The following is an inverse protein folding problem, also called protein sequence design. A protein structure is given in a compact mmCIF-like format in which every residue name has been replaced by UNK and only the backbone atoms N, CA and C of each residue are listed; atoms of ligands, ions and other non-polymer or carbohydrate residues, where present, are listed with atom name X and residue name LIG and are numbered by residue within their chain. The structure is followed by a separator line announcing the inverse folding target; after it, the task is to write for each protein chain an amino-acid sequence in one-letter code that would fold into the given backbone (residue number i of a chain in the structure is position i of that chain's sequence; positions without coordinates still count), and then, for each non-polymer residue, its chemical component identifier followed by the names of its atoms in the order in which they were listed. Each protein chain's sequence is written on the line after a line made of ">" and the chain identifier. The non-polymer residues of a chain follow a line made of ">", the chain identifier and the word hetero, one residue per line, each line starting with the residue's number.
data_IF_090806104285
#
_entry.id   IF_090806104285
#
_cell.length_a   1.000
_cell.length_b   1.000
_cell.length_c   1.000
_cell.angle_alpha   90.00
_cell.angle_beta   90.00
_cell.angle_gamma   90.00
#
_symmetry.space_group_name_H-M   'P 1'
#
loop_
_entity.id
_entity.type
_entity.pdbx_description
1 polymer ?
#
# COMPACT_ATOMS: atom_id res chain seq x y z
N UNK A 1 -3.00 -9.47 -1.24
CA UNK A 1 -1.65 -9.66 -2.22
C UNK A 1 -2.15 -10.29 -3.27
N UNK A 2 -1.81 -8.98 -4.14
CA UNK A 2 -1.97 -10.17 -5.89
C UNK A 2 -0.70 -10.15 -6.09
N UNK A 3 -0.77 -11.87 -6.80
CA UNK A 3 0.65 -12.61 -7.35
C UNK A 3 1.50 -11.36 -8.21
N UNK A 4 2.86 -11.10 -7.40
CA UNK A 4 3.31 -9.93 -8.42
C UNK A 4 3.85 -10.53 -9.86
N UNK A 5 3.78 -10.74 -10.95
CA UNK A 5 4.75 -11.27 -11.81
C UNK A 5 6.10 -10.45 -12.34
N UNK A 6 7.01 -11.31 -12.60
CA UNK A 6 8.67 -10.51 -12.62
C UNK A 6 8.96 -10.26 -14.23
N UNK A 7 9.32 -8.84 -14.06
CA UNK A 7 9.78 -8.74 -15.58
C UNK A 7 11.29 -9.09 -15.76
N UNK A 8 11.87 -10.22 -16.79
CA UNK A 8 13.02 -10.63 -16.76
C UNK A 8 13.44 -9.63 -18.51
N UNK A 9 14.80 -9.27 -18.68
CA UNK A 9 15.35 -9.09 -19.98
C UNK A 9 16.58 -10.08 -20.59
N UNK A 10 15.83 -9.80 -21.65
CA UNK A 10 16.67 -11.30 -22.27
C UNK A 10 17.73 -11.14 -23.71
N UNK A 11 18.87 -11.23 -23.67
CA UNK A 11 19.39 -11.17 -25.55
C UNK A 11 19.29 -12.39 -26.07
N UNK A 12 19.17 -12.42 -27.38
CA UNK A 12 18.03 -13.19 -28.48
C UNK A 12 19.49 -13.03 -29.73
N UNK A 13 19.49 -14.60 -30.04
CA UNK A 13 19.61 -14.94 -31.24
C UNK A 13 19.26 -14.25 -32.85
N UNK A 14 19.69 -13.57 -33.04
CA UNK A 14 18.85 -12.93 -34.49
C UNK A 14 18.32 -13.72 -35.49
N UNK A 15 19.15 -15.18 -35.70
CA UNK A 15 18.94 -15.71 -37.04
C UNK A 15 18.20 -17.22 -36.69
N UNK A 16 17.94 -17.52 -34.95
CA UNK A 16 17.84 -18.73 -34.68
C UNK A 16 16.57 -18.50 -34.15
N UNK A 17 16.50 -17.37 -32.97
CA UNK A 17 15.65 -17.33 -32.23
C UNK A 17 15.99 -18.08 -30.75
N UNK A 18 16.69 -18.23 -30.51
CA UNK A 18 17.95 -18.81 -29.30
C UNK A 18 17.78 -17.80 -28.53
N UNK A 19 17.55 -17.88 -27.22
CA UNK A 19 17.70 -17.00 -26.15
C UNK A 19 19.39 -17.50 -25.70
N UNK A 20 20.60 -16.12 -26.35
CA UNK A 20 21.78 -16.09 -25.69
C UNK A 20 22.17 -15.91 -24.68
N UNK A 21 21.56 -15.02 -23.30
CA UNK A 21 21.62 -15.08 -21.90
C UNK A 21 20.51 -14.14 -21.83
N UNK A 22 20.51 -13.90 -20.08
CA UNK A 22 19.88 -12.79 -19.37
C UNK A 22 20.98 -11.63 -18.87
N UNK A 23 19.86 -10.80 -19.16
CA UNK A 23 20.68 -9.41 -18.61
C UNK A 23 19.97 -8.37 -17.77
N UNK A 24 20.76 -8.36 -16.66
CA UNK A 24 20.19 -7.96 -15.51
C UNK A 24 20.42 -6.41 -15.64
N UNK A 25 19.10 -5.35 -15.36
CA UNK A 25 19.28 -4.05 -15.04
C UNK A 25 19.35 -3.52 -14.43
N UNK A 26 20.73 -2.97 -14.27
CA UNK A 26 21.62 -2.38 -12.82
C UNK A 26 20.80 -0.99 -13.22
N UNK A 27 19.77 -0.34 -11.89
CA UNK A 27 19.43 0.52 -11.31
C UNK A 27 20.27 0.70 -9.98
N UNK A 28 21.48 0.68 -9.91
CA UNK A 28 22.19 0.98 -8.80
C UNK A 28 22.33 3.02 -7.84
N UNK A 29 22.04 2.86 -7.14
CA UNK A 29 22.38 4.03 -6.30
C UNK A 29 23.23 4.97 -6.68
N UNK A 30 24.47 4.24 -7.81
CA UNK A 30 25.65 5.28 -8.21
C UNK A 30 25.62 5.82 -9.39
N UNK A 31 24.08 6.20 -9.77
CA UNK A 31 24.54 6.87 -10.86
C UNK A 31 23.74 8.38 -10.34
N UNK A 32 23.87 9.01 -9.33
CA UNK A 32 23.94 10.03 -8.13
C UNK A 32 25.21 10.59 -7.47
N UNK A 33 25.63 11.59 -7.98
CA UNK A 33 27.23 11.59 -7.34
C UNK A 33 26.94 12.94 -6.98
N UNK A 34 27.80 13.48 -5.84
CA UNK A 34 27.78 14.83 -4.74
C UNK A 34 29.03 15.62 -5.84
N UNK A 35 29.18 16.66 -5.54
CA UNK A 35 30.55 17.62 -6.38
C UNK A 35 32.13 17.21 -5.79
N UNK A 36 31.82 16.35 -4.53
CA UNK A 36 32.99 15.60 -4.41
C UNK A 36 33.62 14.17 -5.27
N UNK A 37 32.20 14.02 -5.92
CA UNK A 37 32.28 12.48 -6.49
C UNK A 37 31.79 11.26 -5.69
N UNK A 38 31.47 11.53 -4.60
CA UNK A 38 30.58 10.69 -3.77
C UNK A 38 29.74 10.07 -4.15
N UNK A 39 29.11 8.81 -4.04
CA UNK A 39 27.56 8.52 -4.74
C UNK A 39 26.68 9.02 -3.14
N UNK A 40 25.42 8.70 -3.90
CA UNK A 40 24.28 8.61 -2.41
C UNK A 40 24.49 7.75 -1.56
N UNK A 41 24.79 6.15 -1.91
CA UNK A 41 24.95 5.13 -1.40
C UNK A 41 26.18 5.12 -0.80
N UNK A 42 26.87 5.90 -0.92
CA UNK A 42 28.05 6.18 0.29
C UNK A 42 28.22 6.91 1.56
N UNK A 43 27.67 7.89 0.87
CA UNK A 43 27.30 8.77 1.54
C UNK A 43 26.19 8.37 2.75
N UNK A 44 25.12 7.42 2.30
CA UNK A 44 24.14 7.27 3.16
C UNK A 44 24.60 5.51 3.97
N UNK A 45 25.42 5.14 3.86
CA UNK A 45 26.47 4.34 4.58
C UNK A 45 27.31 4.48 5.20
N UNK A 46 28.11 5.72 4.86
CA UNK A 46 28.99 6.21 6.06
C UNK A 46 28.19 7.11 6.80
N UNK A 47 26.91 7.24 6.39
CA UNK A 47 26.29 8.57 7.74
C UNK A 47 26.89 9.41 7.82
N UNK A 48 26.78 10.46 6.40
CA UNK A 48 27.75 11.36 6.34
C UNK A 48 26.97 12.63 6.16
N UNK A 49 25.20 12.50 5.65
CA UNK A 49 24.39 13.14 5.59
C UNK A 49 23.71 13.86 6.50
N UNK A 50 24.55 14.82 7.16
CA UNK A 50 24.44 15.61 8.31
C UNK A 50 24.27 16.70 8.24
N UNK A 51 23.86 18.10 8.50
CA UNK A 51 23.88 19.30 8.28
C UNK A 51 24.70 19.99 9.50
N UNK A 52 25.32 20.70 9.05
CA UNK A 52 25.95 21.59 10.08
C UNK A 52 25.33 22.11 11.49
N UNK A 53 25.30 21.53 12.70
CA UNK A 53 24.62 21.75 14.12
C UNK A 53 25.01 23.16 14.13
N UNK A 54 24.26 24.20 14.45
CA UNK A 54 24.06 25.63 14.93
C UNK A 54 24.92 25.73 16.68
N UNK A 55 25.71 26.80 16.65
CA UNK A 55 26.17 27.07 17.55
C UNK A 55 24.70 27.48 18.67
N UNK A 56 24.99 27.56 19.79
CA UNK A 56 23.98 27.86 20.99
C UNK A 56 24.80 29.28 21.37
N UNK A 57 24.04 30.52 21.14
CA UNK A 57 24.34 31.79 21.81
C UNK A 57 24.51 31.60 23.05
N UNK A 58 25.29 32.45 24.15
CA UNK A 58 25.89 32.43 25.46
C UNK A 58 24.72 33.86 25.77
N UNK A 59 23.91 33.78 26.88
CA UNK A 59 23.33 34.36 27.78
C UNK A 59 23.93 35.17 28.22
N UNK A 60 23.66 36.15 28.07
CA UNK A 60 24.28 37.76 28.65
C UNK A 60 24.07 38.02 30.54
N UNK A 61 25.05 38.02 31.05
CA UNK A 61 24.87 38.26 32.64
C UNK A 61 23.91 39.39 32.55
N UNK A 62 23.31 39.13 33.73
CA UNK A 62 22.35 40.13 34.65
C UNK A 62 22.79 41.24 35.56
N UNK A 63 22.49 42.53 35.02
CA UNK A 63 22.99 43.74 36.00
C UNK A 63 22.32 43.57 37.65
N UNK A 64 22.88 43.76 38.49
CA UNK A 64 22.02 43.72 40.02
C UNK A 64 21.17 45.27 40.21
N UNK A 65 19.67 45.05 40.50
CA UNK A 65 19.64 45.90 40.87
C UNK A 65 19.08 45.85 42.67
N UNK A 66 19.18 46.88 43.11
CA UNK A 66 19.01 46.88 44.07
C UNK A 66 17.24 46.49 45.15
N UNK A 67 17.26 46.42 46.30
CA UNK A 67 16.13 45.37 46.92
C UNK A 67 14.82 45.44 46.55
N UNK A 68 14.14 45.34 46.00
CA UNK A 68 12.86 45.25 45.59
C UNK A 68 12.25 44.18 46.70
N UNK A 69 11.16 44.97 47.51
CA UNK A 69 10.57 44.21 48.46
C UNK A 69 9.97 42.43 47.95
N UNK A 70 9.68 41.85 48.90
CA UNK A 70 9.69 40.13 48.49
C UNK A 70 8.62 40.49 47.85
N UNK A 71 8.85 39.77 46.58
CA UNK A 71 7.86 39.53 45.43
C UNK A 71 6.59 38.32 45.83
N UNK A 72 5.74 39.01 45.90
CA UNK A 72 4.46 38.13 46.35
C UNK A 72 4.31 36.97 45.37
N UNK A 73 4.08 35.98 46.26
CA UNK A 73 4.52 34.36 45.47
C UNK A 73 3.68 34.07 44.17
N UNK A 74 4.71 34.06 43.11
CA UNK A 74 4.04 33.23 41.97
C UNK A 74 2.74 33.50 42.15
N UNK A 75 1.35 33.83 41.42
CA UNK A 75 0.02 32.94 41.26
C UNK A 75 0.75 31.89 40.71
N UNK A 76 -0.27 30.83 40.92
CA UNK A 76 0.22 29.46 40.37
C UNK A 76 -0.58 29.41 39.22
N UNK A 77 0.56 28.51 38.34
CA UNK A 77 0.47 28.65 37.24
C UNK A 77 -0.77 28.00 36.12
N UNK A 78 -0.85 29.14 35.46
CA UNK A 78 -2.75 28.87 34.70
C UNK A 78 -2.75 27.38 34.35
N UNK A 79 -3.57 26.78 34.10
CA UNK A 79 -3.99 25.91 33.92
C UNK A 79 -3.93 25.45 31.64
N UNK A 80 -3.03 24.71 31.61
CA UNK A 80 -3.29 24.65 29.75
C UNK A 80 -3.98 24.63 29.18
N UNK A 81 -4.34 24.94 27.83
CA UNK A 81 -5.52 24.71 27.30
C UNK A 81 -6.07 23.33 26.94
N UNK A 82 -7.05 23.76 26.54
CA UNK A 82 -7.09 22.19 25.60
C UNK A 82 -6.52 22.11 24.12
N UNK A 83 -6.13 20.66 24.56
CA UNK A 83 -5.37 19.82 23.31
C UNK A 83 -5.92 18.84 22.72
N UNK A 84 -5.32 18.10 21.59
CA UNK A 84 -5.60 17.18 20.63
C UNK A 84 -4.22 16.48 20.79
N UNK A 85 -4.85 14.70 21.57
CA UNK A 85 -4.65 13.89 21.14
C UNK A 85 -4.80 12.68 19.96
N UNK A 86 -3.71 11.83 19.67
CA UNK A 86 -4.10 10.90 18.75
C UNK A 86 -3.81 9.38 19.25
N UNK A 87 -4.56 8.69 18.24
CA UNK A 87 -4.37 6.74 19.06
C UNK A 87 -5.08 5.92 18.53
N UNK A 88 -4.71 5.03 18.94
CA UNK A 88 -6.20 3.99 18.44
C UNK A 88 -6.74 3.57 19.82
N UNK A 89 -6.40 3.66 21.41
CA UNK A 89 -6.89 3.30 22.62
C UNK A 89 -8.07 3.67 23.09
N UNK A 90 -8.91 4.73 22.30
CA UNK A 90 -10.44 5.37 22.19
C UNK A 90 -11.27 4.77 21.22
N UNK A 91 -12.47 4.08 21.47
CA UNK A 91 -13.04 3.60 20.06
C UNK A 91 -14.69 3.85 20.57
N UNK A 92 -15.69 2.87 19.36
CA UNK A 92 -16.55 2.86 20.13
C UNK A 92 -17.96 4.54 19.22
N UNK A 93 -19.05 4.17 19.68
CA UNK A 93 -19.37 5.53 18.66
C UNK A 93 -20.43 6.03 19.83
N UNK A 94 -20.33 5.46 21.06
CA UNK A 94 -21.41 5.98 22.52
C UNK A 94 -21.49 7.73 22.44
N UNK A 95 -22.56 7.96 22.71
CA UNK A 95 -22.43 9.81 23.10
C UNK A 95 -22.25 9.67 24.85
N UNK A 96 -22.29 8.54 25.62
CA UNK A 96 -22.04 8.50 26.50
C UNK A 96 -20.74 8.27 27.29
N UNK A 97 -20.49 9.21 28.53
CA UNK A 97 -19.28 9.23 28.88
C UNK A 97 -18.69 8.13 29.48
N UNK A 98 -17.62 7.71 28.98
CA UNK A 98 -16.76 6.33 29.02
C UNK A 98 -15.56 5.99 29.27
N UNK A 99 -14.92 5.48 30.69
CA UNK A 99 -13.05 5.76 30.79
C UNK A 99 -12.92 4.90 29.67
N UNK A 100 -11.47 5.22 29.33
CA UNK A 100 -10.83 4.76 28.27
C UNK A 100 -9.35 4.06 28.73
N UNK A 101 -8.52 3.02 29.69
CA UNK A 101 -7.46 2.94 30.06
C UNK A 101 -6.56 2.66 29.32
N UNK A 102 -6.50 2.29 28.52
CA UNK A 102 -5.66 1.83 26.82
C UNK A 102 -5.86 3.00 26.08
N UNK A 103 -5.78 4.63 26.35
CA UNK A 103 -6.06 5.49 25.94
C UNK A 103 -4.64 6.20 25.65
N UNK A 104 -3.73 6.10 26.16
CA UNK A 104 -2.62 6.33 26.33
C UNK A 104 -2.50 8.18 26.52
N UNK A 105 -3.49 8.57 27.37
CA UNK A 105 -3.46 10.29 27.65
C UNK A 105 -3.11 10.06 29.28
N UNK A 106 -2.13 10.52 29.48
CA UNK A 106 -1.13 10.67 30.47
C UNK A 106 -2.57 11.28 31.83
N UNK A 107 -2.65 13.25 31.35
CA UNK A 107 -3.54 13.89 31.63
C UNK A 107 -4.32 14.77 31.11
N UNK A 108 -5.65 14.19 30.69
CA UNK A 108 -6.65 14.51 29.89
C UNK A 108 -7.17 15.87 31.14
N UNK A 109 -7.26 17.46 30.19
CA UNK A 109 -8.78 18.18 30.76
C UNK A 109 -10.05 17.60 29.73
N UNK A 110 -11.21 18.61 30.70
CA UNK A 110 -12.07 18.35 30.07
C UNK A 110 -12.16 19.91 28.67
N UNK A 111 -12.68 19.11 27.72
CA UNK A 111 -12.14 20.14 26.53
C UNK A 111 -11.60 19.40 25.61
N UNK A 112 -10.21 18.61 25.86
CA UNK A 112 -9.92 17.77 25.50
C UNK A 112 -10.19 17.28 24.26
N UNK A 113 -9.62 17.22 22.99
CA UNK A 113 -9.94 16.44 22.02
C UNK A 113 -9.65 14.64 21.43
N UNK A 114 -9.75 13.68 20.79
CA UNK A 114 -9.14 12.99 20.79
C UNK A 114 -9.33 12.58 19.05
N UNK A 115 -8.53 12.15 18.25
CA UNK A 115 -8.54 11.29 17.30
C UNK A 115 -8.15 9.73 17.19
N UNK A 116 -9.41 9.08 17.08
CA UNK A 116 -8.50 7.50 16.67
C UNK A 116 -8.21 7.45 15.22
N UNK A 117 -7.13 7.26 14.67
CA UNK A 117 -6.20 7.50 13.52
C UNK A 117 -6.35 6.33 13.11
N UNK A 118 -6.37 5.38 13.26
CA UNK A 118 -7.68 3.86 12.64
C UNK A 118 -8.61 3.86 11.99
N UNK A 119 -9.80 4.77 13.02
CA UNK A 119 -11.28 4.35 12.67
C UNK A 119 -11.77 5.97 12.10
N UNK A 120 -10.93 7.13 12.05
CA UNK A 120 -11.34 8.27 11.96
C UNK A 120 -12.42 9.16 13.25
N UNK A 121 -12.56 8.27 13.93
CA UNK A 121 -13.45 9.08 14.92
C UNK A 121 -12.86 9.84 15.91
N UNK A 122 -13.73 10.89 16.35
CA UNK A 122 -13.14 12.00 17.39
C UNK A 122 -14.29 11.87 18.37
N UNK A 123 -13.43 12.08 19.79
CA UNK A 123 -13.74 12.48 20.66
C UNK A 123 -13.77 13.42 21.65
N UNK A 124 -14.23 13.64 22.90
CA UNK A 124 -14.84 14.57 23.23
C UNK A 124 -14.37 14.42 24.75
N UNK A 125 -12.99 14.89 25.49
CA UNK A 125 -12.86 14.50 27.16
C UNK A 125 -14.12 15.35 27.91
N UNK A 126 -14.74 14.81 28.96
CA UNK A 126 -16.03 15.25 29.68
C UNK A 126 -15.60 15.04 31.67
N UNK A 127 -14.63 14.60 31.36
CA UNK A 127 -14.07 14.63 32.88
C UNK A 127 -12.94 14.00 32.50
N UNK A 128 -11.85 15.20 33.45
CA UNK A 128 -10.75 15.15 33.58
C UNK A 128 -9.79 14.22 34.12
N UNK A 129 -8.96 14.06 34.13
CA UNK A 129 -7.94 13.07 34.86
C UNK A 129 -6.88 12.19 33.83
N UNK A 130 -6.40 11.36 34.42
CA UNK A 130 -5.09 9.53 33.86
C UNK A 130 -5.97 9.35 33.07
N UNK A 131 -5.84 8.23 32.09
CA UNK A 131 -6.29 7.58 31.32
C UNK A 131 -7.55 6.38 32.24
N UNK A 132 -7.69 6.28 33.07
CA UNK A 132 -7.88 5.34 34.08
C UNK A 132 -9.53 5.94 35.07
N UNK A 133 -9.45 7.66 34.93
CA UNK A 133 -10.48 8.36 35.68
C UNK A 133 -10.73 9.06 33.80
N UNK A 134 -10.32 9.78 33.20
CA UNK A 134 -10.71 10.86 32.16
C UNK A 134 -11.72 9.76 31.52
N UNK A 135 -12.88 11.00 31.08
CA UNK A 135 -14.04 9.86 30.57
C UNK A 135 -13.90 11.15 29.28
N UNK A 136 -14.49 9.65 27.81
CA UNK A 136 -14.65 10.45 26.57
C UNK A 136 -15.89 9.99 26.57
N UNK A 137 -16.48 11.05 25.03
CA UNK A 137 -17.65 10.22 24.45
C UNK A 137 -17.49 10.93 23.20
N UNK A 138 -18.51 10.19 22.07
CA UNK A 138 -17.99 10.29 20.98
C UNK A 138 -18.36 11.62 19.91
N UNK A 139 -17.59 12.38 19.47
CA UNK A 139 -17.98 13.44 19.07
C UNK A 139 -18.36 13.73 17.34
N UNK A 140 -17.75 12.49 16.60
CA UNK A 140 -18.04 12.50 15.26
C UNK A 140 -16.78 11.33 14.13
N UNK A 141 -16.56 11.82 13.15
CA UNK A 141 -15.94 11.13 12.33
C UNK A 141 -15.64 12.31 11.38
N UNK A 142 -14.64 12.45 11.22
CA UNK A 142 -13.35 12.80 9.85
C UNK A 142 -13.32 12.03 8.90
N UNK A 143 -13.89 10.88 8.81
CA UNK A 143 -13.48 10.13 7.93
C UNK A 143 -15.33 10.15 6.57
N UNK A 144 -14.41 10.81 5.38
CA UNK A 144 -15.70 11.50 4.24
C UNK A 144 -16.69 9.70 4.38
N UNK A 145 -17.67 10.46 3.70
CA UNK A 145 -18.50 8.75 3.07
C UNK A 145 -17.48 7.78 2.17
N UNK A 146 -17.73 6.67 1.58
CA UNK A 146 -17.39 6.32 0.65
C UNK A 146 -17.63 6.58 -0.48
N UNK A 147 -16.48 6.99 -1.41
CA UNK A 147 -17.26 7.03 -2.83
C UNK A 147 -17.59 6.61 -3.54
N UNK A 148 -18.58 7.46 -4.61
CA UNK A 148 -19.47 6.79 -5.67
C UNK A 148 -18.57 5.35 -5.99
N UNK A 149 -19.38 4.20 -6.13
CA UNK A 149 -18.92 2.95 -7.24
C UNK A 149 -18.87 3.30 -8.64
N UNK A 150 -17.14 2.96 -9.27
CA UNK A 150 -16.80 3.44 -10.68
C UNK A 150 -18.24 2.90 -11.30
N UNK A 151 -17.75 3.77 -12.57
CA UNK A 151 -18.69 3.53 -13.73
C UNK A 151 -18.11 2.04 -13.89
N UNK A 152 -20.01 1.27 -14.40
CA UNK A 152 -19.77 -0.38 -14.90
C UNK A 152 -18.95 -0.22 -16.42
N UNK A 153 -17.94 -0.93 -16.54
CA UNK A 153 -17.49 -1.09 -17.70
C UNK A 153 -17.88 -1.16 -19.00
N UNK A 154 -17.25 -0.89 -19.87
CA UNK A 154 -18.61 -0.76 -21.18
C UNK A 154 -18.61 -2.14 -21.59
N UNK A 155 -19.79 -2.51 -22.19
CA UNK A 155 -20.03 -4.07 -22.71
C UNK A 155 -19.33 -4.20 -23.37
N UNK A 156 -18.49 -5.38 -23.48
CA UNK A 156 -17.42 -5.52 -24.41
C UNK A 156 -18.15 -5.72 -25.90
N UNK A 157 -17.26 -5.65 -26.89
CA UNK A 157 -17.54 -5.17 -28.31
C UNK A 157 -18.58 -6.49 -28.70
N UNK A 158 -20.31 -6.76 -28.98
CA UNK A 158 -20.23 -8.16 -29.51
C UNK A 158 -19.14 -8.72 -30.53
N UNK A 159 -18.91 -10.43 -30.38
CA UNK A 159 -17.67 -10.44 -31.26
C UNK A 159 -18.54 -10.37 -32.66
N UNK A 160 -17.26 -10.31 -33.08
CA UNK A 160 -18.14 -10.41 -34.60
C UNK A 160 -18.70 -11.21 -35.39
N UNK A 161 -19.88 -11.38 -36.25
CA UNK A 161 -20.57 -12.24 -36.60
C UNK A 161 -19.69 -13.31 -36.94
N UNK A 162 -19.40 -14.94 -36.68
CA UNK A 162 -19.15 -15.73 -37.68
C UNK A 162 -19.32 -15.95 -39.11
N UNK A 163 -18.21 -16.22 -39.97
CA UNK A 163 -18.84 -15.91 -41.11
C UNK A 163 -19.45 -17.12 -41.52
N UNK A 164 -20.20 -17.11 -42.20
CA UNK A 164 -21.31 -18.00 -42.52
C UNK A 164 -20.21 -19.31 -43.37
N UNK A 165 -19.98 -20.55 -42.75
CA UNK A 165 -18.64 -21.67 -43.02
C UNK A 165 -19.31 -21.99 -44.26
N UNK A 166 -18.09 -21.74 -45.38
CA UNK A 166 -18.30 -22.42 -46.59
C UNK A 166 -18.83 -23.65 -47.00
N UNK A 167 -20.04 -23.83 -47.13
CA UNK A 167 -20.65 -25.67 -47.26
C UNK A 167 -19.18 -26.41 -47.65
N UNK A 168 -18.54 -27.04 -47.22
CA UNK A 168 -17.49 -27.87 -47.37
C UNK A 168 -18.28 -28.68 -48.73
N UNK A 169 -17.17 -28.76 -49.46
CA UNK A 169 -17.56 -30.02 -50.76
C UNK A 169 -18.01 -31.36 -50.52
N UNK A 170 -19.01 -31.83 -50.57
CA UNK A 170 -19.07 -33.33 -50.40
C UNK A 170 -17.84 -34.11 -50.45
N UNK A 171 -17.71 -34.93 -49.34
CA UNK A 171 -16.37 -35.13 -49.31
C UNK A 171 -16.24 -36.64 -50.16
N UNK A 172 -15.08 -36.84 -50.99
CA UNK A 172 -15.13 -38.31 -52.11
C UNK A 172 -15.08 -39.22 -51.10
N UNK A 173 -15.83 -40.51 -51.72
CA UNK A 173 -15.99 -41.62 -50.72
C UNK A 173 -14.42 -42.04 -50.55
N UNK A 174 -13.84 -42.39 -49.67
CA UNK A 174 -12.31 -42.33 -49.05
C UNK A 174 -12.10 -43.92 -49.79
N UNK A 175 -11.31 -43.99 -50.09
CA UNK A 175 -10.55 -45.30 -50.57
C UNK A 175 -10.88 -46.42 -49.80
N UNK A 176 -11.12 -47.64 -49.95
CA UNK A 176 -11.91 -48.62 -49.25
C UNK A 176 -10.31 -49.84 -48.82
N UNK A 177 -10.05 -50.19 -47.88
CA UNK A 177 -8.91 -51.25 -47.95
C UNK A 177 -9.21 -52.33 -48.61
N UNK A 178 -8.37 -52.34 -49.43
CA UNK A 178 -8.40 -54.09 -49.98
C UNK A 178 -8.04 -55.08 -49.12
N UNK A 179 -8.37 -56.05 -48.68
CA UNK A 179 -7.85 -57.48 -48.04
C UNK A 179 -7.90 -58.42 -48.91
N UNK A 180 -6.84 -59.47 -49.34
CA UNK A 180 -6.02 -60.29 -49.78
C UNK A 180 -4.69 -60.74 -50.34
N UNK A 181 -4.33 -61.85 -50.50
CA UNK A 181 -3.14 -62.19 -50.53
C UNK A 181 -2.04 -61.60 -51.80
N UNK A 182 -2.54 -61.15 -52.32
CA UNK A 182 -2.36 -60.30 -53.73
C UNK A 182 -3.00 -59.09 -53.64
N UNK A 183 -2.35 -57.76 -54.25
CA UNK A 183 -2.98 -56.72 -54.16
C UNK A 183 -4.15 -56.63 -55.45
N UNK A 184 -4.03 -57.56 -56.65
CA UNK A 184 -5.24 -57.64 -57.50
C UNK A 184 -6.16 -58.34 -57.34
N UNK A 185 -6.60 -59.10 -56.37
CA UNK A 185 -7.15 -60.18 -55.91
C UNK A 185 -7.97 -59.41 -54.77
N UNK A 186 -7.43 -58.59 -53.90
CA UNK A 186 -7.92 -57.99 -52.60
C UNK A 186 -9.21 -57.45 -52.74
N UNK A 187 -10.25 -58.05 -51.68
CA UNK A 187 -11.60 -57.53 -51.71
C UNK A 187 -11.78 -56.06 -50.73
N UNK A 188 -12.81 -55.35 -50.23
CA UNK A 188 -12.90 -54.11 -49.77
C UNK A 188 -13.42 -54.50 -48.07
N UNK A 189 -12.98 -53.88 -47.23
CA UNK A 189 -13.15 -53.78 -45.89
C UNK A 189 -13.17 -52.64 -44.87
N UNK A 190 -14.00 -52.37 -43.79
CA UNK A 190 -13.90 -51.09 -43.29
C UNK A 190 -12.87 -51.63 -41.70
N UNK A 191 -11.97 -50.68 -41.13
CA UNK A 191 -11.11 -51.01 -39.96
C UNK A 191 -11.62 -50.25 -38.72
N UNK A 192 -11.96 -50.34 -37.72
CA UNK A 192 -11.81 -49.21 -36.36
C UNK A 192 -10.68 -49.41 -35.42
N UNK A 193 -9.83 -48.51 -35.22
CA UNK A 193 -9.35 -48.60 -33.97
C UNK A 193 -10.13 -47.92 -32.47
N UNK A 194 -9.67 -48.79 -31.42
CA UNK A 194 -9.88 -47.75 -30.09
C UNK A 194 -8.67 -47.86 -29.54
N UNK A 195 -8.53 -46.50 -28.98
CA UNK A 195 -7.65 -46.42 -27.95
C UNK A 195 -8.38 -45.95 -26.42
N UNK A 196 -7.79 -46.67 -25.36
CA UNK A 196 -7.96 -46.53 -24.06
C UNK A 196 -7.19 -45.74 -23.00
N UNK A 197 -7.24 -44.74 -22.49
CA UNK A 197 -7.04 -44.25 -21.54
C UNK A 197 -8.06 -44.23 -19.83
#
# INVERSE_FOLDING_TARGET
>A
MASLEKVRVQLLDGSTGEVLKEVDVLTSADAVKFDDGETFQQKLDAGTLQGPKGNTGATGPKGDTGATGATGATGATGQRGSQWYSGTGITGTSTTAAVFSGSGVSSALVGDMYLNISTGYVYSCTVAGAASVAKWVYSGTIKGPAGPTGPTGATGATGPTGATGATGPKGDTGETVRVGTTYANGTQAKLFFKITS
#
